data_IF_904979315774
#
_entry.id   IF_904979315774
#
_cell.length_a   1.000
_cell.length_b   1.000
_cell.length_c   1.000
_cell.angle_alpha   90.00
_cell.angle_beta   90.00
_cell.angle_gamma   90.00
#
_symmetry.space_group_name_H-M   'P 1'
#
loop_
_entity.id
_entity.type
_entity.pdbx_description
1 polymer ?
#
# COMPACT_ATOMS: atom_id res chain seq x y z
N UNK A 1 -4.35 -13.45 -10.44
CA UNK A 1 -5.58 -12.22 -9.60
C UNK A 1 -5.21 -10.88 -9.72
N UNK A 2 -4.32 -10.83 -10.77
CA UNK A 2 -3.77 -9.36 -10.53
C UNK A 2 -4.79 -8.13 -10.61
N UNK A 3 -6.29 -8.20 -12.23
CA UNK A 3 -6.93 -7.39 -11.87
C UNK A 3 -7.58 -7.10 -10.74
N UNK A 4 -7.73 -8.15 -9.88
CA UNK A 4 -8.47 -7.94 -8.67
C UNK A 4 -7.85 -6.82 -7.26
N UNK A 5 -6.06 -7.61 -7.68
CA UNK A 5 -5.90 -6.46 -7.19
C UNK A 5 -5.35 -5.03 -7.29
N UNK A 6 -5.27 -4.95 -8.76
CA UNK A 6 -5.41 -3.53 -9.23
C UNK A 6 -6.79 -2.94 -9.08
N UNK A 7 -8.10 -3.78 -8.97
CA UNK A 7 -9.11 -3.09 -8.70
C UNK A 7 -9.54 -2.64 -7.06
N UNK A 8 -8.60 -3.04 -6.18
CA UNK A 8 -8.59 -3.21 -4.63
C UNK A 8 -7.66 -2.09 -4.26
N UNK A 9 -6.70 -1.90 -5.12
CA UNK A 9 -5.67 -0.36 -5.04
C UNK A 9 -6.51 0.70 -5.71
N UNK A 10 -7.00 0.99 -6.45
CA UNK A 10 -8.48 2.02 -6.64
C UNK A 10 -9.23 2.46 -5.42
N UNK A 11 -9.67 1.11 -5.33
CA UNK A 11 -10.94 1.59 -3.88
C UNK A 11 -10.24 1.98 -3.43
N UNK A 12 -8.79 1.75 -2.50
CA UNK A 12 -8.07 1.71 -1.09
C UNK A 12 -7.87 3.56 -1.39
N UNK A 13 -7.13 3.74 -2.87
CA UNK A 13 -6.93 5.12 -2.74
C UNK A 13 -7.88 5.72 -2.89
N UNK A 14 -8.76 5.61 -3.16
CA UNK A 14 -10.29 6.67 -3.86
C UNK A 14 -11.17 6.96 -1.98
N UNK A 15 -10.52 5.35 -1.41
CA UNK A 15 -11.38 5.63 0.48
C UNK A 15 -10.23 6.46 1.20
N UNK A 16 -8.99 6.23 0.77
CA UNK A 16 -7.88 6.94 1.99
C UNK A 16 -7.87 8.47 1.40
N UNK A 17 -8.10 9.05 -0.02
CA UNK A 17 -8.61 10.69 -0.62
C UNK A 17 -10.20 11.01 0.10
N UNK A 18 -10.85 10.54 0.07
CA UNK A 18 -12.33 10.33 0.44
C UNK A 18 -12.40 11.17 1.52
N UNK A 19 -12.28 9.82 2.85
CA UNK A 19 -12.47 10.00 4.18
C UNK A 19 -11.09 10.75 5.01
N UNK A 20 -9.72 10.87 3.93
CA UNK A 20 -9.00 11.63 4.55
C UNK A 20 -9.15 13.14 4.35
N UNK A 21 -10.05 13.43 3.19
CA UNK A 21 -10.23 14.78 2.80
C UNK A 21 -11.19 15.27 3.68
N UNK A 22 -12.65 14.50 3.78
CA UNK A 22 -13.34 14.71 4.98
C UNK A 22 -13.05 14.95 6.60
N UNK A 23 -12.03 14.01 7.12
CA UNK A 23 -11.18 14.60 8.05
C UNK A 23 -10.57 15.63 8.30
N UNK A 24 -10.08 16.06 7.19
CA UNK A 24 -9.31 17.43 7.32
C UNK A 24 -10.19 19.26 7.17
N UNK A 25 -11.24 18.68 6.03
CA UNK A 25 -12.09 19.84 5.87
C UNK A 25 -13.44 19.58 6.20
N UNK A 26 -14.22 18.36 6.16
CA UNK A 26 -15.45 18.75 6.85
C UNK A 26 -16.10 19.38 8.34
N UNK A 27 -16.73 20.38 8.29
CA UNK A 27 -17.13 21.22 9.85
C UNK A 27 -18.27 20.20 10.01
N UNK A 28 -18.70 20.69 11.87
CA UNK A 28 -19.68 19.85 12.57
C UNK A 28 -19.84 18.60 12.36
N UNK A 29 -18.37 18.19 12.02
CA UNK A 29 -18.14 16.33 12.73
C UNK A 29 -18.24 16.37 13.82
N UNK A 30 -18.93 14.94 14.91
CA UNK A 30 -18.55 14.72 16.30
C UNK A 30 -17.37 13.99 16.35
N UNK A 31 -16.48 13.93 17.25
CA UNK A 31 -15.23 13.53 17.41
C UNK A 31 -14.96 12.02 17.05
N UNK A 32 -16.46 11.50 17.64
CA UNK A 32 -16.46 9.96 16.95
C UNK A 32 -16.81 9.91 15.21
N UNK A 33 -16.88 10.95 15.03
CA UNK A 33 -17.55 10.39 13.18
C UNK A 33 -15.54 11.29 12.67
N UNK A 34 -15.54 11.75 13.37
CA UNK A 34 -14.09 12.15 13.23
C UNK A 34 -12.69 10.89 13.28
N UNK A 35 -12.87 10.28 13.83
CA UNK A 35 -12.27 9.11 14.59
C UNK A 35 -12.30 7.75 13.72
N UNK A 36 -13.60 7.77 13.69
CA UNK A 36 -14.24 7.38 12.12
C UNK A 36 -13.57 7.01 10.73
N UNK A 37 -13.38 8.68 10.45
CA UNK A 37 -12.92 9.11 9.09
C UNK A 37 -11.79 8.81 9.01
N UNK A 38 -11.00 8.82 10.24
CA UNK A 38 -9.91 8.72 10.19
C UNK A 38 -9.11 7.22 10.07
N UNK A 39 -9.50 6.15 10.91
CA UNK A 39 -9.57 4.97 11.11
C UNK A 39 -9.74 4.68 9.20
N UNK A 40 -11.13 4.92 8.49
CA UNK A 40 -11.24 4.33 7.50
C UNK A 40 -9.99 4.50 6.30
N UNK A 41 -10.01 6.23 6.44
CA UNK A 41 -8.46 6.86 5.81
C UNK A 41 -7.47 5.89 6.07
N UNK A 42 -7.04 5.52 6.94
CA UNK A 42 -5.85 4.74 7.64
C UNK A 42 -6.15 3.55 7.29
N UNK A 43 -7.42 2.65 7.12
CA UNK A 43 -7.35 1.34 6.06
C UNK A 43 -7.25 1.81 4.67
N UNK A 44 -7.75 2.71 3.94
CA UNK A 44 -7.58 2.91 2.90
C UNK A 44 -5.89 3.03 2.24
N UNK A 45 -5.12 3.42 3.38
CA UNK A 45 -3.77 3.92 2.74
C UNK A 45 -3.09 2.31 3.54
N UNK A 46 -3.43 1.68 4.35
CA UNK A 46 -2.79 0.44 4.79
C UNK A 46 -3.09 -0.48 3.30
N UNK A 47 -4.39 -0.70 3.32
CA UNK A 47 -4.68 -1.39 2.04
C UNK A 47 -4.14 -1.02 0.38
N UNK A 48 -4.01 0.49 0.06
CA UNK A 48 -3.48 0.80 -1.21
C UNK A 48 -2.19 0.04 -1.33
N UNK A 49 -1.11 0.68 0.12
CA UNK A 49 -0.02 0.61 -0.52
C UNK A 49 0.14 -1.09 -0.24
N UNK A 50 0.05 -2.16 0.86
CA UNK A 50 0.15 -3.35 0.57
C UNK A 50 -0.62 -3.64 -1.03
N UNK A 51 -1.51 -3.20 -1.51
CA UNK A 51 -2.20 -3.95 -3.24
C UNK A 51 -1.49 -3.10 -4.41
N UNK A 52 -0.71 -2.05 -4.32
CA UNK A 52 0.51 -1.14 -5.01
C UNK A 52 1.79 -2.15 -4.78
N UNK A 53 2.25 -2.69 -3.77
CA UNK A 53 3.24 -3.48 -3.84
C UNK A 53 3.33 -4.79 -4.06
N UNK A 54 2.06 -5.42 -4.10
CA UNK A 54 1.42 -6.27 -4.70
C UNK A 54 1.74 -6.37 -6.58
N UNK A 55 1.15 -4.89 -6.70
CA UNK A 55 1.35 -5.11 -8.52
C UNK A 55 2.76 -4.33 -9.09
N UNK A 56 3.43 -3.96 -8.41
CA UNK A 56 4.73 -3.37 -8.41
C UNK A 56 5.58 -4.80 -8.99
N UNK A 57 5.59 -5.84 -7.79
CA UNK A 57 5.83 -7.42 -8.20
C UNK A 57 4.97 -7.72 -9.06
N UNK A 58 3.99 -7.53 -9.48
CA UNK A 58 3.26 -8.55 -10.62
C UNK A 58 3.54 -8.11 -11.88
N UNK A 59 4.16 -6.53 -12.11
CA UNK A 59 4.07 -5.66 -13.24
C UNK A 59 5.64 -6.39 -13.17
N UNK A 60 6.76 -6.33 -12.86
CA UNK A 60 7.75 -7.30 -12.59
C UNK A 60 8.14 -8.17 -13.23
N UNK A 61 7.34 -9.02 -12.69
CA UNK A 61 6.92 -10.63 -12.66
C UNK A 61 6.04 -11.03 -14.66
N UNK A 62 5.73 -10.09 -14.72
CA UNK A 62 5.21 -9.90 -16.47
C UNK A 62 6.10 -9.35 -17.36
N UNK A 63 7.26 -8.82 -17.16
CA UNK A 63 8.14 -8.26 -17.77
C UNK A 63 7.41 -6.94 -17.99
N UNK A 64 6.51 -6.43 -17.72
CA UNK A 64 5.99 -5.00 -18.22
C UNK A 64 7.01 -3.89 -17.36
N UNK A 65 7.19 -4.32 -16.31
CA UNK A 65 8.17 -3.28 -15.63
C UNK A 65 9.56 -3.95 -15.74
N UNK A 66 11.05 -3.13 -15.52
CA UNK A 66 12.17 -3.32 -15.47
C UNK A 66 12.38 -3.85 -13.81
N UNK A 67 12.76 -4.90 -13.25
CA UNK A 67 12.62 -5.78 -12.54
C UNK A 67 13.73 -4.59 -11.64
N UNK A 68 12.99 -4.78 -10.23
CA UNK A 68 13.76 -3.60 -9.47
C UNK A 68 14.99 -4.39 -9.12
N UNK A 69 16.46 -3.60 -8.40
CA UNK A 69 17.39 -4.05 -8.66
C UNK A 69 17.35 -4.91 -7.02
N UNK A 70 16.45 -5.54 -6.64
CA UNK A 70 16.14 -6.31 -5.29
C UNK A 70 17.09 -7.34 -5.15
N UNK A 71 18.66 -7.13 -4.62
CA UNK A 71 19.29 -8.49 -4.24
C UNK A 71 18.33 -9.85 -4.16
N UNK A 72 18.93 -10.54 -4.99
CA UNK A 72 18.37 -12.16 -4.48
C UNK A 72 18.18 -12.34 -3.14
N UNK A 73 17.23 -13.13 -3.01
CA UNK A 73 16.82 -13.39 -1.67
C UNK A 73 17.88 -14.51 -0.93
N UNK A 74 18.44 -15.17 -1.81
CA UNK A 74 20.05 -15.95 -1.80
C UNK A 74 20.71 -15.37 -1.56
N UNK A 75 21.25 -14.05 -2.07
CA UNK A 75 22.75 -12.92 -2.12
C UNK A 75 22.31 -12.08 -0.92
N UNK A 76 21.15 -12.03 -0.34
CA UNK A 76 20.90 -11.09 0.93
C UNK A 76 21.26 -12.38 2.15
N UNK A 77 20.69 -13.51 2.19
CA UNK A 77 21.28 -14.15 3.19
C UNK A 77 22.26 -14.45 3.36
N UNK A 78 23.23 -14.88 2.38
CA UNK A 78 24.56 -14.58 2.12
C UNK A 78 25.37 -13.79 2.93
N UNK A 79 24.99 -12.77 2.93
CA UNK A 79 25.75 -11.06 3.09
C UNK A 79 24.91 -11.13 4.78
N UNK A 80 23.95 -11.71 5.17
CA UNK A 80 23.64 -11.62 6.43
C UNK A 80 24.39 -12.63 7.11
N UNK A 81 24.80 -13.76 6.51
CA UNK A 81 25.54 -14.68 7.11
C UNK A 81 27.04 -14.28 7.67
N UNK A 82 27.23 -13.22 6.35
CA UNK A 82 29.20 -13.66 6.26
C UNK A 82 29.05 -12.04 7.06
N UNK A 83 27.95 -10.80 7.24
CA UNK A 83 28.20 -9.42 8.31
C UNK A 83 27.43 -9.97 9.68
N UNK A 84 27.69 -10.89 10.19
CA UNK A 84 27.02 -11.11 11.71
C UNK A 84 28.41 -10.87 12.52
N UNK A 85 28.46 -9.32 13.01
CA UNK A 85 29.22 -9.22 14.14
C UNK A 85 28.86 -9.89 15.59
#
# INVERSE_FOLDING_TARGET
MNKLIAIINVIAWSGFWAFGYLAVTAEGLTESQLVIAALLAFGGLVTGIAAYMRLVRASEASGYARKSNQLDAAARNRAQSEGGI
#
